data_IF_483392862726
#
_entry.id   IF_483392862726
#
_cell.length_a   1.000
_cell.length_b   1.000
_cell.length_c   1.000
_cell.angle_alpha   90.00
_cell.angle_beta   90.00
_cell.angle_gamma   90.00
#
_symmetry.space_group_name_H-M   'P 1'
#
loop_
_entity.id
_entity.type
_entity.pdbx_description
1 polymer ?
#
# COMPACT_ATOMS: atom_id res chain seq x y z
N UNK A 1 6.40 -8.09 -21.01
CA UNK A 1 7.32 -8.79 -19.79
C UNK A 1 8.84 -8.10 -20.16
N UNK A 2 9.20 -9.16 -20.88
CA UNK A 2 10.45 -9.09 -21.04
C UNK A 2 11.61 -7.28 -20.88
N UNK A 3 10.50 -6.60 -21.35
CA UNK A 3 11.35 -5.14 -21.46
C UNK A 3 11.18 -4.81 -19.60
N UNK A 4 9.88 -5.37 -19.19
CA UNK A 4 10.35 -4.55 -17.91
C UNK A 4 10.82 -5.27 -16.69
N UNK A 5 11.04 -6.42 -17.45
CA UNK A 5 11.99 -7.22 -16.31
C UNK A 5 13.51 -6.74 -15.54
N UNK A 6 14.25 -6.44 -16.52
CA UNK A 6 15.31 -5.95 -15.89
C UNK A 6 15.24 -4.44 -14.34
N UNK A 7 14.26 -3.91 -15.28
CA UNK A 7 13.68 -2.86 -14.34
C UNK A 7 13.68 -3.47 -13.01
N UNK A 8 12.04 -4.14 -13.30
CA UNK A 8 11.70 -5.08 -12.06
C UNK A 8 12.71 -5.76 -11.28
N UNK A 9 13.79 -6.22 -11.55
CA UNK A 9 14.86 -7.02 -11.20
C UNK A 9 15.85 -6.52 -10.21
N UNK A 10 15.93 -4.79 -10.89
CA UNK A 10 16.76 -4.03 -10.24
C UNK A 10 16.58 -3.63 -8.70
N UNK A 11 15.05 -3.40 -9.25
CA UNK A 11 14.63 -2.78 -7.81
C UNK A 11 14.22 -3.84 -6.75
N UNK A 12 14.16 -5.19 -6.79
CA UNK A 12 14.47 -6.13 -6.46
C UNK A 12 16.10 -6.80 -5.57
N UNK A 13 17.05 -6.04 -6.36
CA UNK A 13 18.11 -6.14 -5.90
C UNK A 13 18.44 -4.93 -4.78
N UNK A 14 17.83 -3.98 -5.16
CA UNK A 14 17.72 -2.83 -4.32
C UNK A 14 17.62 -3.23 -2.81
N UNK A 15 16.11 -3.46 -2.45
CA UNK A 15 15.59 -4.15 -1.65
C UNK A 15 16.34 -5.31 -0.76
N UNK A 16 16.81 -6.46 -1.40
CA UNK A 16 17.72 -7.26 -1.38
C UNK A 16 19.08 -6.73 -0.34
N UNK A 17 19.37 -5.65 -0.75
CA UNK A 17 20.72 -4.87 0.37
C UNK A 17 20.25 -3.93 1.14
N UNK A 18 18.86 -3.47 1.18
CA UNK A 18 18.42 -2.28 1.84
C UNK A 18 17.88 -2.88 3.47
N UNK A 19 17.32 -4.30 3.26
CA UNK A 19 16.30 -5.03 4.43
C UNK A 19 17.96 -5.47 5.05
N UNK A 20 17.18 -5.11 6.59
CA UNK A 20 18.35 -5.91 7.36
C UNK A 20 17.27 -6.95 8.14
N UNK A 21 18.02 -8.33 7.93
CA UNK A 21 17.21 -9.24 8.43
C UNK A 21 17.65 -9.59 9.98
N UNK A 22 16.53 -9.42 11.25
CA UNK A 22 16.77 -9.49 12.86
C UNK A 22 15.95 -10.70 13.09
N UNK A 23 16.42 -11.83 13.15
CA UNK A 23 16.08 -12.99 13.44
C UNK A 23 15.81 -13.51 12.09
N UNK A 24 13.99 -13.49 12.38
CA UNK A 24 13.72 -13.92 11.40
C UNK A 24 12.51 -13.40 10.44
N UNK A 25 12.81 -11.98 10.74
CA UNK A 25 12.14 -10.87 9.81
C UNK A 25 13.09 -10.10 9.04
N UNK A 26 12.25 -9.27 7.91
CA UNK A 26 12.94 -8.62 7.36
C UNK A 26 12.75 -7.51 8.03
N UNK A 27 13.31 -6.59 8.17
CA UNK A 27 13.23 -4.58 8.80
C UNK A 27 13.78 -3.95 7.52
N UNK A 28 12.80 -2.79 7.65
CA UNK A 28 13.06 -1.80 6.47
C UNK A 28 13.08 -0.34 7.88
N UNK A 29 14.73 -0.25 8.13
CA UNK A 29 15.12 0.53 9.16
C UNK A 29 15.23 2.44 7.94
N UNK A 30 15.56 3.58 8.43
CA UNK A 30 15.54 4.67 7.51
C UNK A 30 14.58 4.85 6.36
N UNK A 31 13.64 4.71 6.84
CA UNK A 31 13.23 5.18 5.26
C UNK A 31 12.08 6.55 6.00
N UNK A 32 10.83 6.81 4.77
CA UNK A 32 10.00 7.55 5.42
C UNK A 32 8.81 7.04 4.74
N UNK A 33 7.62 7.25 5.52
CA UNK A 33 6.01 6.96 5.38
C UNK A 33 5.55 8.41 4.46
N UNK A 34 5.95 9.22 4.83
CA UNK A 34 5.95 10.38 3.68
C UNK A 34 6.82 11.85 3.80
N UNK A 35 7.27 12.28 2.61
CA UNK A 35 7.61 13.57 2.76
C UNK A 35 7.76 14.56 3.97
N UNK A 36 9.04 15.08 4.30
CA UNK A 36 8.93 15.63 5.92
C UNK A 36 9.07 14.71 6.77
N UNK A 37 9.21 13.36 7.19
CA UNK A 37 9.28 12.63 7.81
C UNK A 37 10.64 11.70 6.97
N UNK A 38 11.07 11.47 8.30
CA UNK A 38 12.26 10.74 8.43
C UNK A 38 12.89 9.43 9.41
N UNK A 39 13.33 8.54 9.62
CA UNK A 39 14.02 7.64 10.22
C UNK A 39 12.80 6.76 10.91
N UNK A 40 11.67 6.42 9.93
CA UNK A 40 10.87 5.53 10.43
C UNK A 40 11.14 3.80 10.08
N UNK A 41 10.74 2.96 10.70
CA UNK A 41 11.09 1.76 10.90
C UNK A 41 9.54 0.97 10.30
N UNK A 42 9.79 0.35 9.40
CA UNK A 42 8.76 -0.35 8.92
C UNK A 42 7.59 0.64 8.55
N UNK A 43 7.44 1.40 7.32
CA UNK A 43 6.86 2.04 6.96
C UNK A 43 5.32 0.89 6.11
N UNK A 44 4.49 1.25 6.49
CA UNK A 44 3.59 -0.16 6.31
C UNK A 44 3.31 -0.08 4.88
N UNK A 45 3.11 1.15 4.02
CA UNK A 45 3.43 1.00 2.47
C UNK A 45 4.68 0.30 2.04
N UNK A 46 5.83 0.81 2.10
CA UNK A 46 7.11 -0.32 1.69
C UNK A 46 7.18 -1.82 2.13
N UNK A 47 6.18 -2.10 3.70
CA UNK A 47 6.33 -3.38 3.56
C UNK A 47 5.55 -3.83 2.82
N UNK A 48 4.49 -3.73 2.19
CA UNK A 48 3.54 -3.76 1.11
C UNK A 48 4.08 -4.10 -0.09
N UNK A 49 4.61 -2.69 -0.64
CA UNK A 49 5.63 -2.89 -2.10
C UNK A 49 6.52 -3.37 -1.98
N UNK A 50 7.20 -3.93 -0.88
CA UNK A 50 7.91 -4.65 -0.90
C UNK A 50 8.16 -6.30 -1.68
N UNK A 51 6.52 -6.55 -0.74
CA UNK A 51 6.39 -7.93 -1.39
C UNK A 51 5.76 -8.35 -2.23
N UNK A 52 5.04 -6.96 -3.04
CA UNK A 52 4.50 -6.92 -4.34
C UNK A 52 6.05 -7.17 -5.03
N UNK A 53 6.97 -6.56 -4.65
CA UNK A 53 8.15 -6.64 -6.15
C UNK A 53 8.89 -7.98 -5.79
N UNK A 54 8.42 -8.99 -4.85
CA UNK A 54 9.20 -9.93 -4.93
C UNK A 54 8.57 -10.82 -5.20
N UNK A 55 6.93 -10.38 -5.23
CA UNK A 55 6.28 -11.56 -5.84
C UNK A 55 6.53 -11.52 -7.29
N UNK A 56 6.44 -10.06 -7.63
CA UNK A 56 6.49 -9.74 -9.25
C UNK A 56 8.02 -10.17 -10.18
N UNK A 57 8.88 -9.92 -9.48
CA UNK A 57 10.02 -10.98 -10.05
C UNK A 57 10.09 -11.90 -10.29
N UNK A 58 9.81 -12.93 -8.80
CA UNK A 58 9.42 -14.07 -8.71
C UNK A 58 8.83 -14.48 -10.29
N UNK A 59 7.34 -14.42 -10.16
CA UNK A 59 6.45 -14.29 -11.21
C UNK A 59 6.94 -13.85 -12.65
N UNK A 60 7.45 -13.05 -13.01
CA UNK A 60 8.41 -12.38 -14.20
C UNK A 60 9.42 -13.51 -14.66
N UNK A 61 10.31 -14.18 -13.45
CA UNK A 61 11.31 -14.74 -13.70
C UNK A 61 10.98 -16.15 -14.44
N UNK A 62 9.86 -16.70 -13.61
CA UNK A 62 9.01 -17.74 -13.37
C UNK A 62 8.47 -17.85 -15.25
N UNK A 63 7.68 -16.79 -15.65
CA UNK A 63 7.33 -16.62 -17.04
C UNK A 63 8.23 -16.59 -18.22
N UNK A 64 9.41 -15.83 -17.90
CA UNK A 64 10.70 -15.68 -18.75
C UNK A 64 11.45 -17.12 -18.70
N UNK A 65 11.48 -18.03 -18.02
CA UNK A 65 12.67 -18.88 -17.66
C UNK A 65 13.50 -18.47 -17.25
N UNK A 66 14.08 -17.50 -16.91
CA UNK A 66 15.21 -17.04 -16.16
C UNK A 66 15.47 -17.00 -14.48
N UNK A 67 16.66 -16.78 -14.28
CA UNK A 67 17.11 -16.48 -12.86
C UNK A 67 16.52 -17.12 -11.83
N UNK A 68 16.68 -18.66 -11.91
CA UNK A 68 15.42 -19.48 -11.60
C UNK A 68 16.02 -19.90 -9.98
N UNK A 69 17.60 -19.55 -9.90
CA UNK A 69 18.27 -19.44 -8.89
C UNK A 69 18.01 -18.24 -7.72
N UNK A 70 17.50 -17.50 -7.95
CA UNK A 70 17.01 -16.24 -7.58
C UNK A 70 15.68 -16.47 -6.21
N UNK A 71 14.75 -17.05 -7.28
CA UNK A 71 13.24 -17.80 -6.56
C UNK A 71 13.33 -17.76 -5.55
N UNK A 72 13.74 -18.61 -5.15
CA UNK A 72 13.65 -18.81 -3.51
C UNK A 72 14.38 -17.88 -2.28
N UNK A 73 15.29 -16.88 -2.96
CA UNK A 73 15.83 -15.94 -2.30
C UNK A 73 14.49 -14.84 -2.25
N UNK A 74 13.97 -15.00 -3.26
CA UNK A 74 12.81 -13.43 -3.19
C UNK A 74 11.39 -14.36 -2.50
N UNK A 75 11.23 -15.11 -2.92
CA UNK A 75 10.34 -16.14 -1.73
C UNK A 75 10.38 -16.09 0.06
N UNK A 76 11.62 -16.09 0.20
CA UNK A 76 12.14 -16.17 1.52
C UNK A 76 12.28 -14.80 1.86
N UNK A 77 12.21 -13.71 1.04
CA UNK A 77 12.35 -12.14 1.46
C UNK A 77 10.94 -11.55 1.78
N UNK A 78 10.45 -12.09 0.88
CA UNK A 78 8.55 -11.89 0.67
C UNK A 78 7.87 -12.36 2.09
N UNK A 79 8.08 -13.53 2.31
CA UNK A 79 7.38 -14.83 3.17
C UNK A 79 8.02 -13.87 4.73
N UNK A 80 9.43 -13.37 5.35
CA UNK A 80 10.03 -13.04 5.95
C UNK A 80 10.25 -11.68 6.29
N UNK A 81 9.50 -10.73 5.44
CA UNK A 81 8.77 -9.01 5.97
C UNK A 81 8.24 -9.09 7.32
N UNK A 82 8.95 -7.99 7.89
CA UNK A 82 7.75 -7.33 9.09
C UNK A 82 6.15 -7.55 8.95
N UNK A 83 5.71 -8.00 10.09
CA UNK A 83 3.95 -7.61 10.14
C UNK A 83 3.48 -6.88 9.72
N UNK A 84 2.47 -6.27 9.34
CA UNK A 84 1.62 -4.65 9.38
C UNK A 84 1.53 -4.58 10.94
N UNK A 85 2.37 -3.39 11.58
CA UNK A 85 1.62 -2.58 12.40
C UNK A 85 0.51 -1.93 12.71
N UNK A 86 -0.27 -2.45 13.53
CA UNK A 86 -1.63 -2.36 14.34
C UNK A 86 -1.40 -1.21 15.28
N UNK A 87 -2.61 -0.48 15.80
CA UNK A 87 -3.04 -0.15 16.78
C UNK A 87 -4.29 0.07 17.16
N UNK A 88 -4.84 0.71 18.59
CA UNK A 88 -5.96 0.66 18.69
C UNK A 88 -6.53 2.02 18.62
N UNK A 89 -7.78 2.45 17.73
CA UNK A 89 -8.53 3.77 17.99
C UNK A 89 -10.22 3.58 17.84
N UNK A 90 -10.35 4.33 18.74
CA UNK A 90 -11.90 4.68 18.92
C UNK A 90 -12.21 2.76 19.36
N UNK A 91 -11.59 2.35 19.82
CA UNK A 91 -11.96 0.91 20.03
C UNK A 91 -12.08 -0.33 18.76
N UNK A 92 -11.48 0.19 18.17
CA UNK A 92 -11.04 -0.96 17.03
C UNK A 92 -9.65 -0.97 16.28
N UNK A 93 -9.33 -2.33 16.40
CA UNK A 93 -8.02 -1.91 15.22
C UNK A 93 -7.98 -2.01 14.29
N UNK A 94 -7.14 -1.15 14.02
CA UNK A 94 -6.71 -0.49 12.76
C UNK A 94 -5.00 -0.83 12.69
N UNK A 95 -4.89 -0.49 11.19
CA UNK A 95 -3.41 -0.57 10.44
C UNK A 95 -2.70 0.62 11.06
N UNK A 96 -1.50 0.74 11.21
CA UNK A 96 -0.52 1.73 11.65
C UNK A 96 0.26 2.29 11.10
N UNK A 97 0.75 3.42 10.40
CA UNK A 97 1.62 3.40 9.49
C UNK A 97 3.00 3.48 9.58
N UNK A 98 3.68 2.98 10.57
CA UNK A 98 4.89 3.51 10.98
C UNK A 98 4.91 1.71 12.25
N UNK A 99 5.90 0.28 12.62
CA UNK A 99 6.32 -0.13 13.57
C UNK A 99 6.33 1.40 14.70
N UNK A 100 7.57 1.92 14.70
CA UNK A 100 8.35 3.12 15.35
C UNK A 100 8.09 4.19 14.36
N UNK A 101 7.53 5.01 14.50
CA UNK A 101 7.68 6.84 14.44
C UNK A 101 6.59 7.13 13.84
N UNK A 102 5.76 7.71 12.75
CA UNK A 102 4.27 8.04 13.15
C UNK A 102 3.41 6.87 12.73
N UNK A 103 2.32 7.06 13.56
CA UNK A 103 1.64 6.05 14.07
C UNK A 103 0.46 6.06 13.35
N UNK A 104 -0.25 7.87 12.69
CA UNK A 104 -1.70 7.99 12.05
C UNK A 104 -1.09 9.26 11.75
N UNK A 105 -1.32 9.48 10.64
CA UNK A 105 -1.81 10.69 9.60
C UNK A 105 -3.28 11.07 8.93
N UNK A 106 -3.60 12.24 9.43
CA UNK A 106 -4.81 12.77 9.63
C UNK A 106 -5.25 12.61 8.25
N UNK A 107 -4.51 13.21 6.90
CA UNK A 107 -4.84 13.98 5.66
C UNK A 107 -4.50 12.89 4.37
N UNK A 108 -3.61 12.10 4.68
CA UNK A 108 -3.56 11.08 3.48
C UNK A 108 -4.02 9.54 3.96
N UNK A 109 -3.81 8.92 2.84
CA UNK A 109 -3.89 7.82 2.42
C UNK A 109 -3.05 6.50 2.59
N UNK A 110 -1.63 7.17 2.84
CA UNK A 110 -0.91 6.17 2.93
C UNK A 110 -0.60 4.98 3.86
N UNK A 111 -1.46 5.32 4.67
CA UNK A 111 -1.62 3.88 5.65
C UNK A 111 -2.59 2.76 5.19
N UNK A 112 -2.95 2.87 3.61
CA UNK A 112 -3.37 1.77 3.46
C UNK A 112 -3.01 1.60 1.97
N UNK A 113 -2.08 1.72 1.51
CA UNK A 113 -1.49 1.70 0.34
C UNK A 113 -0.83 0.06 0.14
N UNK A 114 -0.73 -0.68 0.84
CA UNK A 114 0.06 -2.40 1.23
C UNK A 114 -1.48 -2.62 0.54
N UNK A 115 -2.98 -2.53 0.77
CA UNK A 115 -3.88 -2.40 0.08
C UNK A 115 -3.83 -2.14 -1.54
N UNK A 116 -3.83 -0.82 -2.07
CA UNK A 116 -3.47 -0.30 -2.94
C UNK A 116 -2.49 0.49 -2.76
N UNK A 117 -1.80 0.28 -3.75
CA UNK A 117 -1.69 -0.35 -5.25
C UNK A 117 -0.75 -1.33 -4.90
N UNK A 118 -0.37 -1.57 -3.57
CA UNK A 118 0.78 -2.92 -3.47
C UNK A 118 -0.47 -4.40 -3.76
N UNK A 119 -1.42 -4.66 -3.48
CA UNK A 119 -1.86 -5.58 -4.03
C UNK A 119 -1.92 -6.64 -2.71
N UNK A 120 -2.25 -5.86 -1.12
CA UNK A 120 -1.19 -7.17 -0.74
C UNK A 120 -2.42 -7.48 0.56
N UNK A 121 -3.86 -7.18 0.09
CA UNK A 121 -4.89 -7.29 1.19
C UNK A 121 -6.14 -7.11 0.12
N UNK A 122 -7.02 -8.19 0.30
CA UNK A 122 -8.31 -8.68 -0.89
C UNK A 122 -9.16 -9.28 -0.40
N UNK A 123 -10.35 -9.98 -1.39
CA UNK A 123 -11.23 -10.59 -0.64
C UNK A 123 -11.25 -11.86 -0.27
N UNK A 124 -9.42 -12.38 -0.62
CA UNK A 124 -9.36 -13.71 0.05
C UNK A 124 -8.44 -14.40 1.08
N UNK A 125 -8.50 -12.52 1.20
CA UNK A 125 -7.36 -12.57 2.44
C UNK A 125 -8.12 -13.22 3.86
N UNK A 126 -6.96 -13.52 5.21
CA UNK A 126 -7.53 -13.53 6.32
C UNK A 126 -8.70 -12.52 6.34
N UNK A 127 -9.73 -13.38 7.13
CA UNK A 127 -10.78 -12.40 7.34
C UNK A 127 -10.87 -11.29 8.95
N UNK A 128 -9.69 -11.95 9.99
CA UNK A 128 -9.29 -10.91 10.75
C UNK A 128 -8.71 -9.61 10.20
N UNK A 129 -7.84 -9.59 9.13
CA UNK A 129 -7.46 -8.87 8.29
C UNK A 129 -7.68 -7.99 7.59
N UNK A 130 -8.61 -8.74 6.80
CA UNK A 130 -10.05 -7.89 6.30
C UNK A 130 -10.78 -6.93 7.12
N UNK A 131 -11.40 -7.37 8.54
CA UNK A 131 -12.02 -6.47 9.59
C UNK A 131 -11.11 -5.34 9.62
N UNK A 132 -9.61 -5.59 9.81
CA UNK A 132 -8.70 -4.88 10.18
C UNK A 132 -8.69 -3.42 9.04
N UNK A 133 -8.57 -3.88 7.65
CA UNK A 133 -8.73 -2.96 6.54
C UNK A 133 -9.94 -2.28 6.49
N UNK A 134 -11.11 -2.58 6.81
CA UNK A 134 -12.49 -2.28 7.52
C UNK A 134 -12.53 -0.85 7.84
N UNK A 135 -12.39 -1.63 9.39
CA UNK A 135 -12.05 -0.80 10.62
C UNK A 135 -10.73 0.34 10.22
N UNK A 136 -9.95 0.50 9.26
CA UNK A 136 -9.07 1.19 9.25
C UNK A 136 -9.47 2.75 8.24
N UNK A 137 -10.12 1.82 6.76
CA UNK A 137 -10.82 2.73 5.91
C UNK A 137 -12.25 3.11 6.50
N UNK A 138 -12.89 2.87 7.70
CA UNK A 138 -13.74 3.29 8.41
C UNK A 138 -13.37 4.18 8.99
N UNK A 139 -11.95 4.30 9.63
CA UNK A 139 -11.20 5.35 10.49
C UNK A 139 -10.74 6.55 9.55
N UNK A 140 -9.83 6.28 8.65
CA UNK A 140 -9.44 7.08 7.89
C UNK A 140 -10.77 7.89 7.24
N UNK A 141 -11.94 7.45 6.34
CA UNK A 141 -12.78 8.34 6.08
C UNK A 141 -12.45 9.41 4.82
N UNK A 142 -11.30 8.95 4.08
CA UNK A 142 -10.90 9.74 3.11
C UNK A 142 -11.92 9.77 1.49
N UNK A 143 -12.83 9.64 1.42
CA UNK A 143 -13.58 9.61 0.35
C UNK A 143 -13.55 11.33 -0.09
N UNK A 144 -13.26 12.24 0.46
CA UNK A 144 -12.94 13.26 -0.52
C UNK A 144 -11.33 13.96 0.05
N UNK A 145 -10.82 13.22 -0.14
CA UNK A 145 -8.82 13.78 0.00
C UNK A 145 -8.48 14.05 -1.27
N UNK A 146 -7.83 15.30 -0.97
CA UNK A 146 -7.05 15.81 -2.13
C UNK A 146 -6.25 15.07 -2.92
N UNK A 147 -5.27 14.12 -2.29
CA UNK A 147 -4.01 13.36 -2.12
C UNK A 147 -4.29 11.74 -2.29
N UNK A 148 -5.19 11.45 -1.92
CA UNK A 148 -5.44 10.25 -1.51
C UNK A 148 -6.44 9.46 -1.78
N UNK A 149 -7.65 10.33 -2.56
CA UNK A 149 -9.19 9.31 -2.96
C UNK A 149 -8.67 8.31 -4.43
N UNK A 150 -7.43 8.40 -5.11
CA UNK A 150 -6.90 7.71 -6.15
C UNK A 150 -6.74 6.27 -5.73
N UNK A 151 -5.86 6.34 -4.44
CA UNK A 151 -6.18 4.88 -3.32
C UNK A 151 -7.03 4.70 -2.78
N UNK A 152 -7.84 5.33 -2.31
CA UNK A 152 -8.98 4.99 -1.03
C UNK A 152 -10.08 4.46 -1.98
N UNK A 153 -10.69 4.71 -2.74
CA UNK A 153 -12.04 4.30 -3.98
C UNK A 153 -11.26 2.82 -3.82
N UNK A 154 -10.43 2.93 -4.39
CA UNK A 154 -9.62 1.34 -5.42
C UNK A 154 -9.47 0.29 -3.88
N UNK A 155 -8.79 0.75 -3.14
CA UNK A 155 -8.90 -0.25 -1.87
C UNK A 155 -9.60 -0.71 -1.33
N UNK A 156 -10.88 0.31 -0.98
CA UNK A 156 -11.97 -0.31 -0.01
C UNK A 156 -12.96 -1.15 -1.18
N UNK A 157 -12.81 -1.01 -2.89
CA UNK A 157 -13.12 -1.90 -3.86
C UNK A 157 -12.53 -3.16 -3.33
N UNK A 158 -11.59 -2.92 -3.18
CA UNK A 158 -10.54 -4.46 -3.32
C UNK A 158 -10.72 -5.23 -1.73
N UNK A 159 -10.79 -4.93 -0.90
CA UNK A 159 -11.26 -5.23 0.41
C UNK A 159 -12.65 -5.61 0.46
N UNK A 160 -13.49 -5.65 -0.61
CA UNK A 160 -15.24 -6.17 -0.85
C UNK A 160 -15.81 -4.99 0.48
N UNK A 161 -15.08 -3.37 0.90
CA UNK A 161 -16.30 -2.42 1.63
C UNK A 161 -17.70 -2.40 0.24
N UNK A 162 -18.98 -2.28 1.45
CA UNK A 162 -19.86 -1.55 0.98
C UNK A 162 -20.16 -1.02 -0.42
N UNK A 163 -20.52 -1.76 -1.78
CA UNK A 163 -20.77 -1.05 -3.03
C UNK A 163 -21.55 0.73 -2.86
N UNK A 164 -23.03 0.04 -2.29
CA UNK A 164 -23.77 1.32 -1.83
C UNK A 164 -23.09 2.36 -1.39
N UNK A 165 -22.39 2.34 -0.23
CA UNK A 165 -21.39 3.48 0.03
C UNK A 165 -20.51 3.96 -0.31
N UNK A 166 -19.76 3.17 -1.28
CA UNK A 166 -19.18 3.70 -2.55
C UNK A 166 -19.05 4.70 -3.38
N UNK A 167 -20.37 4.29 -4.04
CA UNK A 167 -20.70 4.90 -4.97
C UNK A 167 -21.60 5.92 -4.31
N UNK A 168 -22.40 6.06 -3.01
CA UNK A 168 -22.61 7.26 -2.89
C UNK A 168 -21.54 8.41 -2.61
N UNK A 169 -19.85 7.72 -2.14
CA UNK A 169 -18.79 8.74 -1.86
C UNK A 169 -18.42 9.15 -3.12
N UNK A 170 -18.85 8.26 -4.51
CA UNK A 170 -18.10 8.81 -5.58
C UNK A 170 -18.85 9.23 -6.32
N UNK A 171 -19.97 9.38 -6.07
CA UNK A 171 -20.88 10.32 -6.59
C UNK A 171 -20.70 11.77 -6.29
N UNK A 172 -20.94 12.06 -4.62
CA UNK A 172 -20.26 12.86 -4.12
C UNK A 172 -19.14 13.78 -5.08
N UNK A 173 -18.26 12.73 -4.58
CA UNK A 173 -16.48 13.39 -5.20
C UNK A 173 -16.58 13.72 -6.56
N UNK A 174 -17.58 13.23 -7.16
CA UNK A 174 -17.57 13.99 -8.81
C UNK A 174 -18.15 15.09 -9.28
N UNK A 175 -18.88 15.38 -8.48
CA UNK A 175 -19.29 16.91 -8.19
C UNK A 175 -18.00 17.65 -8.14
N UNK A 176 -17.26 17.66 -7.52
CA UNK A 176 -15.53 18.38 -7.64
C UNK A 176 -14.82 18.45 -8.96
N UNK A 177 -15.43 17.76 -9.84
CA UNK A 177 -14.85 17.65 -11.26
C UNK A 177 -15.22 18.82 -12.12
N UNK A 178 -14.20 19.54 -12.59
CA UNK A 178 -14.21 20.49 -14.19
C UNK A 178 -15.05 19.58 -15.64
N UNK A 179 -15.36 20.38 -16.20
CA UNK A 179 -16.40 19.55 -17.33
C UNK A 179 -15.01 18.88 -17.98
N UNK A 180 -13.70 19.18 -18.12
CA UNK A 180 -12.30 18.08 -19.14
C UNK A 180 -12.09 16.76 -18.26
N UNK A 181 -12.96 16.57 -17.12
CA UNK A 181 -12.78 15.60 -16.01
C UNK A 181 -11.53 15.66 -14.77
N UNK A 182 -11.03 16.77 -14.97
CA UNK A 182 -9.83 17.09 -14.02
C UNK A 182 -10.94 17.62 -12.24
N UNK A 183 -10.31 17.07 -11.22
CA UNK A 183 -10.57 17.45 -9.72
C UNK A 183 -9.38 18.80 -9.31
N UNK A 184 -10.58 19.43 -8.83
CA UNK A 184 -10.39 20.05 -7.86
C UNK A 184 -10.60 20.45 -7.05
N UNK A 185 -9.93 19.13 -5.68
CA UNK A 185 -10.32 19.42 -4.54
C UNK A 185 -9.65 20.47 -3.44
N UNK A 186 -8.37 20.80 -4.35
CA UNK A 186 -7.39 22.07 -3.21
C UNK A 186 -7.19 23.06 -4.52
N UNK A 187 -7.26 24.34 -4.38
CA UNK A 187 -6.68 25.65 -5.00
C UNK A 187 -5.35 25.81 -5.71
N UNK A 188 -4.79 24.47 -4.68
CA UNK A 188 -3.12 24.65 -5.12
C UNK A 188 -2.96 23.49 -5.93
N UNK A 189 -3.69 22.46 -6.25
CA UNK A 189 -3.24 21.25 -7.32
C UNK A 189 -4.02 20.54 -7.94
N UNK A 190 -4.04 20.09 -9.14
CA UNK A 190 -4.52 18.96 -9.49
C UNK A 190 -4.22 17.84 -9.48
N UNK A 191 -4.46 16.93 -8.47
CA UNK A 191 -3.87 15.30 -8.61
C UNK A 191 -5.35 14.77 -8.75
N UNK A 192 -5.25 14.51 -10.36
CA UNK A 192 -6.12 13.93 -10.76
C UNK A 192 -5.20 12.27 -11.43
N UNK A 193 -4.98 11.26 -10.50
CA UNK A 193 -4.84 10.37 -10.96
C UNK A 193 -5.90 9.48 -11.05
N UNK A 194 -5.85 8.27 -12.05
CA UNK A 194 -6.95 7.58 -12.27
C UNK A 194 -8.04 7.33 -11.40
N UNK A 195 -9.06 7.60 -10.94
CA UNK A 195 -9.58 7.17 -10.02
C UNK A 195 -11.09 6.60 -10.94
#
# INVERSE_FOLDING_TARGET
TRKLYPFVKGVAAFWEKYLTLEGDRYVIYNDAIHEGTVGTMNPILSLGLVRMVMQTVSDMSSFLGVDEDKREQWAFIKDHMSDYPLQERNGKTVFRYTEKGTDWWGDNTLGIQHIYPAGQIGLNSDPQLLQIAHNTVDEMRRWSDFNGTNSFFPAAVRIGYDPDSILVHLNAYSHHTYPNGFQLDNPHGIENWST
#
